data_IF_986987016712
#
_entry.id   IF_986987016712
#
_cell.length_a   1.000
_cell.length_b   1.000
_cell.length_c   1.000
_cell.angle_alpha   90.00
_cell.angle_beta   90.00
_cell.angle_gamma   90.00
#
_symmetry.space_group_name_H-M   'P 1'
#
loop_
_entity.id
_entity.type
_entity.pdbx_description
1 polymer ?
#
# COMPACT_ATOMS: atom_id res chain seq x y z
N UNK A 1 10.23 13.12 21.95
CA UNK A 1 11.90 12.67 21.21
C UNK A 1 12.52 12.98 22.04
N UNK A 2 13.30 14.96 21.31
CA UNK A 2 14.63 15.46 22.04
C UNK A 2 14.72 15.29 23.40
N UNK A 3 13.55 15.39 24.23
CA UNK A 3 13.41 15.63 25.80
C UNK A 3 14.38 13.78 26.17
N UNK A 4 13.66 12.75 25.60
CA UNK A 4 14.02 11.66 25.72
C UNK A 4 15.62 11.07 25.27
N UNK A 5 16.39 12.04 24.11
CA UNK A 5 17.23 11.53 23.95
C UNK A 5 18.20 12.36 24.85
N UNK A 6 18.09 13.66 25.37
CA UNK A 6 18.22 14.84 26.15
C UNK A 6 18.73 13.61 27.41
N UNK A 7 17.99 13.07 28.35
CA UNK A 7 17.71 11.96 29.12
C UNK A 7 19.08 10.74 29.21
N UNK A 8 19.08 10.36 28.09
CA UNK A 8 19.77 9.30 27.90
C UNK A 8 21.51 9.78 27.49
N UNK A 9 21.06 10.88 27.16
CA UNK A 9 22.83 11.62 27.32
C UNK A 9 23.05 12.37 28.92
N UNK A 10 22.12 12.43 29.23
CA UNK A 10 22.02 12.89 30.92
C UNK A 10 22.69 11.95 31.88
N UNK A 11 22.68 10.86 31.47
CA UNK A 11 22.91 9.48 32.51
C UNK A 11 23.67 8.66 31.59
N UNK A 12 24.49 8.85 30.20
CA UNK A 12 26.04 8.83 29.93
C UNK A 12 26.75 9.88 31.02
N UNK A 13 26.41 11.16 30.68
CA UNK A 13 27.26 12.23 31.43
C UNK A 13 27.48 12.20 33.10
N UNK A 14 26.76 11.28 33.71
CA UNK A 14 26.62 11.16 35.13
C UNK A 14 27.04 9.68 34.94
N UNK A 15 27.77 9.27 34.17
CA UNK A 15 28.51 7.94 34.22
C UNK A 15 27.65 6.69 34.80
N UNK A 16 26.10 6.88 34.15
CA UNK A 16 25.28 5.98 34.73
C UNK A 16 25.39 4.53 33.57
N UNK A 17 25.85 5.01 32.42
CA UNK A 17 25.76 4.07 31.66
C UNK A 17 26.67 4.35 30.90
N UNK A 18 27.52 3.93 29.80
CA UNK A 18 28.47 3.67 29.27
C UNK A 18 27.48 4.02 27.72
N UNK A 19 28.71 4.48 26.44
CA UNK A 19 28.56 5.35 25.49
C UNK A 19 27.99 4.04 24.51
N UNK A 20 28.17 3.00 24.69
CA UNK A 20 27.74 1.91 24.18
C UNK A 20 26.04 1.73 24.31
N UNK A 21 25.96 1.79 25.51
CA UNK A 21 24.09 0.98 25.92
C UNK A 21 23.80 2.29 26.13
N UNK A 22 24.08 3.50 25.50
CA UNK A 22 23.43 5.35 25.34
C UNK A 22 23.34 5.49 23.95
N UNK A 23 24.23 4.51 22.89
CA UNK A 23 23.99 4.62 21.85
C UNK A 23 22.61 3.54 21.05
N UNK A 24 22.85 2.53 21.59
CA UNK A 24 21.44 1.35 21.54
C UNK A 24 19.95 1.79 22.41
N UNK A 25 20.25 2.56 23.29
CA UNK A 25 18.90 3.30 24.03
C UNK A 25 18.42 4.07 22.83
N UNK A 26 19.22 5.11 22.46
CA UNK A 26 18.82 5.60 21.25
C UNK A 26 18.63 5.46 19.87
N UNK A 27 19.01 4.24 19.48
CA UNK A 27 19.04 3.70 18.29
C UNK A 27 16.97 2.87 18.90
N UNK A 28 16.43 2.57 19.80
CA UNK A 28 15.46 2.16 20.34
C UNK A 28 14.43 3.06 20.38
N UNK A 29 15.13 3.91 20.24
CA UNK A 29 14.09 5.23 20.59
C UNK A 29 13.47 6.16 19.46
N UNK A 30 14.53 6.17 18.35
CA UNK A 30 14.66 6.05 16.86
C UNK A 30 13.66 5.54 15.96
N UNK A 31 14.24 3.87 16.55
CA UNK A 31 13.25 3.09 15.43
C UNK A 31 11.56 3.48 16.46
N UNK A 32 11.33 3.56 17.85
CA UNK A 32 10.06 3.60 17.80
C UNK A 32 9.41 4.65 17.55
N UNK A 33 10.29 6.29 17.14
CA UNK A 33 9.66 6.89 16.46
C UNK A 33 9.32 6.89 14.84
N UNK A 34 10.04 5.94 14.14
CA UNK A 34 10.02 5.53 12.77
C UNK A 34 9.15 4.63 12.74
N UNK A 35 8.70 3.61 13.59
CA UNK A 35 7.48 2.87 13.54
C UNK A 35 6.36 3.45 14.58
N UNK A 36 6.22 4.79 14.88
CA UNK A 36 5.32 5.46 15.50
C UNK A 36 4.50 6.31 14.56
N UNK A 37 5.30 6.75 13.79
CA UNK A 37 5.26 7.65 12.59
C UNK A 37 4.55 7.49 11.62
N UNK A 38 5.04 6.11 11.56
CA UNK A 38 4.24 5.21 10.36
C UNK A 38 2.76 4.63 10.35
N UNK A 39 2.36 5.13 11.53
CA UNK A 39 1.14 5.03 12.40
C UNK A 39 0.21 6.12 12.73
N UNK A 40 0.56 7.39 11.59
CA UNK A 40 -0.17 8.47 11.51
C UNK A 40 -0.58 8.90 9.96
N UNK A 41 0.32 8.29 9.53
CA UNK A 41 -0.69 8.28 7.90
C UNK A 41 -1.96 8.03 8.11
N UNK A 42 -2.79 8.83 7.66
CA UNK A 42 -4.17 9.34 7.99
C UNK A 42 -4.75 8.17 6.81
N UNK A 43 -5.60 7.06 7.13
CA UNK A 43 -6.00 6.14 6.40
C UNK A 43 -5.87 7.14 4.77
N UNK A 44 -5.41 6.64 4.03
CA UNK A 44 -5.05 7.07 2.87
C UNK A 44 -6.83 7.23 2.33
N UNK A 45 -7.56 8.25 2.03
CA UNK A 45 -8.88 8.39 1.52
C UNK A 45 -9.38 7.09 0.71
N UNK A 46 -7.84 7.40 -0.19
CA UNK A 46 -7.84 6.25 -1.53
C UNK A 46 -8.22 4.72 -1.16
N UNK A 47 -7.84 4.53 0.13
CA UNK A 47 -7.87 2.61 0.51
C UNK A 47 -9.04 2.10 0.92
N UNK A 48 -10.07 3.34 1.01
CA UNK A 48 -11.71 3.38 1.42
C UNK A 48 -12.15 3.78 -0.20
N UNK A 49 -11.68 3.47 -1.27
CA UNK A 49 -12.27 3.70 -2.31
C UNK A 49 -12.30 2.65 -3.10
N UNK A 50 -14.00 2.25 -3.87
CA UNK A 50 -13.71 1.37 -5.00
C UNK A 50 -13.27 1.59 -6.31
N UNK A 51 -12.76 0.61 -6.78
CA UNK A 51 -12.53 0.07 -8.26
C UNK A 51 -13.76 -0.12 -9.22
N UNK A 52 -14.39 1.02 -10.39
CA UNK A 52 -15.42 0.70 -10.51
C UNK A 52 -15.27 0.55 -11.86
N UNK A 53 -16.02 -0.91 -12.52
CA UNK A 53 -15.87 -0.91 -13.72
C UNK A 53 -17.26 -1.23 -14.67
N UNK A 54 -17.56 -0.56 -15.16
CA UNK A 54 -18.89 -0.38 -16.16
C UNK A 54 -18.30 -0.99 -17.62
N UNK A 55 -19.33 -2.09 -17.90
CA UNK A 55 -19.57 -2.63 -19.59
C UNK A 55 -20.89 -2.34 -20.03
N UNK A 56 -20.85 -1.58 -21.09
CA UNK A 56 -22.36 -1.76 -21.49
C UNK A 56 -22.29 -2.15 -22.87
N UNK A 57 -22.70 -3.05 -23.48
CA UNK A 57 -22.96 -3.02 -24.91
C UNK A 57 -23.68 -3.32 -25.45
N UNK A 58 -24.02 -2.34 -26.73
CA UNK A 58 -24.67 -1.98 -28.25
C UNK A 58 -26.45 -3.49 -27.58
N UNK A 59 -25.52 -4.62 -27.28
CA UNK A 59 -26.28 -5.96 -27.42
C UNK A 59 -26.74 -5.93 -25.84
N UNK A 60 -27.06 -5.06 -25.45
CA UNK A 60 -26.90 -5.28 -23.78
C UNK A 60 -26.63 -5.99 -22.63
N UNK A 61 -25.27 -6.42 -22.70
CA UNK A 61 -24.69 -7.17 -22.19
C UNK A 61 -24.00 -6.44 -21.39
N UNK A 62 -24.45 -6.21 -20.23
CA UNK A 62 -24.05 -5.74 -19.00
C UNK A 62 -22.94 -6.01 -18.03
N UNK A 63 -21.74 -5.66 -17.84
CA UNK A 63 -20.97 -5.87 -16.64
C UNK A 63 -20.46 -4.48 -15.61
N UNK A 64 -20.91 -5.17 -14.50
CA UNK A 64 -20.85 -4.47 -13.18
C UNK A 64 -19.99 -5.01 -12.06
N UNK A 65 -19.00 -3.94 -12.10
CA UNK A 65 -17.70 -4.45 -11.24
C UNK A 65 -17.71 -3.58 -9.97
N UNK A 66 -17.41 -3.58 -9.16
CA UNK A 66 -17.20 -2.89 -7.55
C UNK A 66 -16.48 -3.59 -6.91
N UNK A 67 -14.98 -3.42 -6.79
CA UNK A 67 -13.72 -3.88 -5.90
C UNK A 67 -13.32 -2.63 -5.30
N UNK A 68 -13.24 -2.81 -3.82
CA UNK A 68 -12.83 -2.17 -2.92
C UNK A 68 -11.31 -2.35 -2.95
N UNK A 69 -10.88 -1.16 -2.81
CA UNK A 69 -9.14 -1.08 -3.24
C UNK A 69 -8.71 -1.92 -2.07
N UNK A 70 -9.08 -1.92 -0.62
CA UNK A 70 -8.39 -2.73 0.65
C UNK A 70 -8.95 -4.52 0.14
N UNK A 71 -9.72 -4.77 -0.82
CA UNK A 71 -9.72 -6.24 -1.20
C UNK A 71 -8.66 -6.07 -2.47
N UNK A 72 -8.35 -5.93 -3.40
CA UNK A 72 -7.43 -5.44 -4.65
C UNK A 72 -6.15 -5.52 -4.06
N UNK A 73 -5.54 -5.05 -2.83
CA UNK A 73 -4.21 -4.82 -1.88
C UNK A 73 -4.24 -6.54 -1.28
N UNK A 74 -4.79 -6.94 -0.31
CA UNK A 74 -5.67 -8.39 -0.08
C UNK A 74 -5.22 -9.18 -1.26
N UNK A 75 -5.77 -9.45 -2.09
CA UNK A 75 -5.62 -9.52 -3.16
C UNK A 75 -4.36 -10.12 -3.65
N UNK A 76 -3.90 -8.87 -4.31
CA UNK A 76 -2.33 -9.24 -4.65
C UNK A 76 -1.39 -9.24 -4.01
N UNK A 77 -1.40 -9.14 -2.69
CA UNK A 77 -0.31 -10.10 -1.87
C UNK A 77 -0.84 -11.09 -1.07
N UNK A 78 -1.82 -12.14 -0.78
CA UNK A 78 -2.23 -13.44 -0.92
C UNK A 78 -1.85 -13.73 -2.10
N UNK A 79 -2.61 -13.45 -3.08
CA UNK A 79 -2.70 -14.59 -4.74
C UNK A 79 -1.40 -14.39 -5.61
N UNK A 80 -0.06 -13.41 -5.01
CA UNK A 80 0.96 -13.74 -5.37
C UNK A 80 1.83 -14.65 -4.66
N UNK A 81 1.91 -14.63 -3.77
CA UNK A 81 2.32 -15.57 -2.74
C UNK A 81 2.07 -17.13 -3.02
N UNK A 82 0.35 -17.32 -3.19
CA UNK A 82 -0.03 -18.57 -3.90
C UNK A 82 0.63 -18.72 -5.35
N UNK A 83 0.19 -17.86 -6.40
CA UNK A 83 0.60 -17.58 -7.85
C UNK A 83 1.91 -18.59 -7.95
N UNK A 84 3.14 -17.40 -6.96
CA UNK A 84 4.43 -17.75 -6.95
C UNK A 84 4.59 -19.28 -6.59
N UNK A 85 3.80 -19.84 -5.52
CA UNK A 85 4.24 -21.44 -5.04
C UNK A 85 3.93 -22.44 -6.36
N UNK A 86 2.67 -21.61 -6.92
CA UNK A 86 2.30 -23.30 -8.11
C UNK A 86 3.43 -22.79 -9.48
N UNK A 87 3.95 -24.39 -9.42
CA UNK A 87 5.00 -24.26 -10.71
C UNK A 87 4.45 -24.02 -11.83
N UNK A 88 3.46 -23.83 -11.91
CA UNK A 88 2.80 -23.62 -13.78
C UNK A 88 2.49 -22.05 -13.78
N UNK A 89 2.34 -21.25 -12.49
CA UNK A 89 2.26 -20.24 -12.50
C UNK A 89 3.47 -19.25 -11.70
N UNK A 90 4.81 -19.65 -11.43
CA UNK A 90 5.22 -18.98 -11.06
C UNK A 90 6.04 -18.56 -11.89
N UNK A 91 6.49 -18.87 -13.18
CA UNK A 91 7.35 -18.06 -14.36
C UNK A 91 6.41 -16.80 -14.70
N UNK A 92 5.28 -16.61 -14.56
CA UNK A 92 4.45 -15.24 -14.82
C UNK A 92 4.16 -14.19 -13.52
N UNK A 93 4.93 -14.68 -12.57
CA UNK A 93 4.43 -13.64 -11.39
C UNK A 93 5.77 -13.35 -10.43
N UNK A 94 6.46 -14.22 -10.77
CA UNK A 94 8.26 -14.35 -10.14
C UNK A 94 8.43 -13.24 -10.17
N UNK A 95 8.34 -12.35 -11.19
CA UNK A 95 9.90 -11.29 -11.32
C UNK A 95 8.70 -9.99 -11.07
N UNK A 96 7.95 -10.30 -10.87
CA UNK A 96 6.38 -8.71 -10.87
C UNK A 96 6.92 -7.90 -9.48
N UNK A 97 7.76 -7.05 -8.90
CA UNK A 97 7.15 -6.03 -7.89
C UNK A 97 5.92 -5.70 -7.44
N UNK A 98 5.84 -6.56 -6.50
CA UNK A 98 4.42 -6.16 -5.70
C UNK A 98 4.15 -5.53 -4.56
N UNK A 99 4.98 -4.94 -3.98
CA UNK A 99 5.65 -4.35 -3.15
C UNK A 99 5.53 -2.80 -3.63
N UNK A 100 6.09 -2.41 -4.95
CA UNK A 100 6.04 -1.52 -5.64
C UNK A 100 4.35 -0.95 -6.23
N UNK A 101 4.18 -2.50 -6.88
CA UNK A 101 2.30 -1.78 -6.79
C UNK A 101 1.35 -1.66 -5.58
N UNK A 102 1.76 -2.37 -4.43
CA UNK A 102 1.09 -1.49 -3.64
C UNK A 102 1.50 -0.39 -3.16
N UNK A 103 2.28 0.31 -3.29
CA UNK A 103 2.77 1.29 -2.94
C UNK A 103 2.54 1.99 -3.94
N UNK A 104 2.33 1.97 -5.02
CA UNK A 104 1.62 2.80 -6.30
C UNK A 104 0.04 3.00 -6.05
N UNK A 105 -0.58 1.99 -5.25
CA UNK A 105 -1.52 2.05 -4.73
C UNK A 105 -2.07 2.77 -3.79
N UNK A 106 -1.40 2.81 -2.80
CA UNK A 106 -0.99 3.94 -1.43
C UNK A 106 -0.87 5.25 -1.76
N UNK A 107 -0.05 5.40 -3.30
CA UNK A 107 -0.03 7.24 -3.39
C UNK A 107 -0.37 7.59 -4.40
N UNK A 108 -2.19 6.87 -4.72
CA UNK A 108 -3.04 7.93 -5.35
C UNK A 108 -3.02 8.14 -6.35
N UNK A 109 -3.81 7.08 -7.63
CA UNK A 109 -4.04 7.03 -8.76
C UNK A 109 -5.66 7.32 -8.55
N UNK A 110 -6.39 8.51 -8.56
CA UNK A 110 -8.00 8.64 -8.75
C UNK A 110 -8.86 9.09 -10.01
N UNK A 111 -9.77 8.88 -10.21
CA UNK A 111 -10.75 9.31 -10.87
C UNK A 111 -10.38 8.35 -12.69
N UNK A 112 -10.74 8.65 -13.66
CA UNK A 112 -11.12 8.23 -14.67
C UNK A 112 -9.81 7.58 -15.17
N UNK A 113 -9.72 6.42 -15.35
CA UNK A 113 -8.68 5.78 -15.97
C UNK A 113 -9.24 4.88 -17.55
N UNK A 114 -10.32 4.49 -18.06
CA UNK A 114 -10.52 4.06 -18.68
C UNK A 114 -11.83 4.76 -19.44
N UNK A 115 -12.24 5.64 -20.48
CA UNK A 115 -13.10 5.90 -21.26
C UNK A 115 -12.99 5.44 -22.51
N UNK A 116 -14.37 4.70 -22.70
CA UNK A 116 -14.24 3.85 -24.15
C UNK A 116 -15.67 4.21 -24.62
N UNK A 117 -15.61 4.85 -25.92
CA UNK A 117 -16.84 4.42 -26.52
C UNK A 117 -16.60 3.92 -27.75
N UNK A 118 -16.97 3.07 -28.17
CA UNK A 118 -17.03 2.03 -29.47
C UNK A 118 -18.24 3.00 -30.65
N UNK A 119 -17.64 2.84 -32.14
CA UNK A 119 -18.30 3.16 -33.09
C UNK A 119 -19.93 2.06 -33.08
N UNK A 120 -19.92 0.81 -32.82
CA UNK A 120 -21.24 -0.02 -32.10
C UNK A 120 -21.45 0.08 -31.08
N UNK A 121 -21.44 1.62 -30.46
CA UNK A 121 -22.54 1.89 -29.51
C UNK A 121 -22.02 1.11 -27.73
N UNK A 122 -21.02 0.33 -27.95
CA UNK A 122 -20.18 0.10 -26.35
C UNK A 122 -19.85 1.12 -26.12
N UNK A 123 -20.16 0.89 -24.24
CA UNK A 123 -19.53 1.73 -23.79
C UNK A 123 -18.34 0.98 -22.54
N UNK A 124 -17.22 1.72 -22.14
CA UNK A 124 -16.13 0.99 -20.92
C UNK A 124 -15.86 1.88 -20.06
N UNK A 125 -16.16 2.00 -19.07
CA UNK A 125 -15.67 3.00 -18.15
C UNK A 125 -14.83 2.09 -17.00
N UNK A 126 -13.71 2.65 -16.76
CA UNK A 126 -12.88 2.10 -15.42
C UNK A 126 -12.84 3.55 -14.75
N UNK A 127 -13.15 3.70 -13.27
CA UNK A 127 -13.12 4.72 -12.43
C UNK A 127 -12.51 4.25 -11.28
N UNK A 128 -11.80 4.75 -10.41
CA UNK A 128 -11.61 4.37 -8.73
C UNK A 128 -11.96 5.99 -8.21
N UNK A 129 -13.15 5.63 -7.45
CA UNK A 129 -14.04 6.13 -6.90
C UNK A 129 -14.55 5.85 -5.42
#
# INVERSE_FOLDING_TARGET
MKEEITRVLTMVQEGKIDADKGSELIQVLKEKEETGNKLLEKPTKYLDKTLKIRVVSAENDNVTVNLPIKLVKVVLMAGHSIAASIPQSEKYVKDIDISLIIEAIENELDGQIVDIKSANGDTVSVIID
#
